data_IF_290058147949
#
_entry.id   IF_290058147949
#
_cell.length_a   1.000
_cell.length_b   1.000
_cell.length_c   1.000
_cell.angle_alpha   90.00
_cell.angle_beta   90.00
_cell.angle_gamma   90.00
#
_symmetry.space_group_name_H-M   'P 1'
#
loop_
_entity.id
_entity.type
_entity.pdbx_description
1 polymer ?
#
# COMPACT_ATOMS: atom_id res chain seq x y z
N UNK A 1 -87.26 14.25 3.33
CA UNK A 1 -86.15 15.28 4.46
C UNK A 1 -85.15 14.69 3.61
N UNK A 2 -84.37 14.95 2.91
CA UNK A 2 -83.62 16.13 2.38
C UNK A 2 -82.03 16.06 4.18
N UNK A 3 -80.87 16.04 3.83
CA UNK A 3 -79.80 16.12 3.90
C UNK A 3 -78.59 15.41 3.33
N UNK A 4 -78.31 16.72 2.31
CA UNK A 4 -77.28 17.06 1.33
C UNK A 4 -75.83 17.43 2.87
N UNK A 5 -74.72 16.47 2.07
CA UNK A 5 -73.54 17.47 3.05
C UNK A 5 -72.27 16.61 1.92
N UNK A 6 -71.80 17.15 1.45
CA UNK A 6 -70.15 17.84 1.15
C UNK A 6 -68.99 16.55 1.40
N UNK A 7 -68.88 16.06 0.05
CA UNK A 7 -67.48 15.60 -0.42
C UNK A 7 -67.27 16.60 -0.86
N UNK A 8 -65.45 17.05 -0.43
CA UNK A 8 -64.67 17.79 -0.65
C UNK A 8 -63.53 18.00 -0.01
N UNK A 9 -62.40 17.84 -0.67
CA UNK A 9 -61.21 18.24 -0.15
C UNK A 9 -60.32 17.38 0.39
N UNK A 10 -59.86 16.31 0.02
CA UNK A 10 -58.66 15.43 0.30
C UNK A 10 -57.40 14.83 -0.47
N UNK A 11 -57.50 15.30 -1.84
CA UNK A 11 -56.63 14.72 -3.10
C UNK A 11 -55.70 16.16 -3.30
N UNK A 12 -54.89 16.13 -2.50
CA UNK A 12 -53.64 17.73 -3.07
C UNK A 12 -52.37 17.46 -1.78
N UNK A 13 -52.02 16.37 -1.34
CA UNK A 13 -51.30 16.09 -0.73
C UNK A 13 -49.65 15.26 -0.85
N UNK A 14 -49.84 14.43 -1.89
CA UNK A 14 -49.16 13.28 -2.41
C UNK A 14 -48.00 13.82 -3.10
N UNK A 15 -47.48 14.81 -3.66
CA UNK A 15 -46.89 14.70 -5.10
C UNK A 15 -45.73 15.62 -4.53
N UNK A 16 -45.20 15.57 -3.81
CA UNK A 16 -43.75 15.94 -3.65
C UNK A 16 -42.84 15.58 -3.05
N UNK A 17 -42.70 14.54 -2.25
CA UNK A 17 -41.70 13.57 -1.78
C UNK A 17 -40.58 12.79 -2.58
N UNK A 18 -41.05 12.94 -4.65
CA UNK A 18 -40.42 11.93 -5.03
C UNK A 18 -38.71 12.44 -5.93
N UNK A 19 -38.63 13.51 -5.40
CA UNK A 19 -37.15 14.64 -6.34
C UNK A 19 -36.15 14.26 -4.76
N UNK A 20 -35.36 13.79 -4.52
CA UNK A 20 -34.70 14.20 -3.16
C UNK A 20 -33.76 12.86 -3.13
N UNK A 21 -34.07 11.65 -4.32
CA UNK A 21 -32.13 10.95 -4.54
C UNK A 21 -31.39 11.77 -4.59
N UNK A 22 -30.42 11.69 -3.56
CA UNK A 22 -29.29 12.28 -3.81
C UNK A 22 -28.59 11.50 -4.88
N UNK A 23 -28.40 12.17 -6.02
CA UNK A 23 -27.37 11.34 -7.34
C UNK A 23 -26.72 10.44 -6.26
N UNK A 24 -26.57 9.52 -7.06
CA UNK A 24 -25.82 8.16 -6.07
C UNK A 24 -24.02 8.55 -6.14
N UNK A 25 -23.52 8.86 -4.86
CA UNK A 25 -22.28 9.20 -5.04
C UNK A 25 -21.36 8.64 -5.39
N UNK A 26 -21.05 9.65 -6.86
CA UNK A 26 -19.76 8.74 -7.31
C UNK A 26 -18.65 8.19 -6.19
N UNK A 27 -18.77 7.24 -6.05
CA UNK A 27 -17.24 6.85 -5.20
C UNK A 27 -15.87 7.16 -6.25
N UNK A 28 -15.45 8.25 -5.26
CA UNK A 28 -14.27 8.99 -5.98
C UNK A 28 -13.23 7.56 -6.16
N UNK A 29 -13.00 7.44 -7.49
CA UNK A 29 -12.05 6.75 -7.93
C UNK A 29 -10.46 7.12 -7.59
N UNK A 30 -9.71 6.39 -6.79
CA UNK A 30 -8.34 6.34 -6.13
C UNK A 30 -7.87 6.83 -8.10
N UNK A 31 -6.79 8.24 -8.27
CA UNK A 31 -6.33 8.33 -9.14
C UNK A 31 -5.34 7.45 -9.60
N UNK A 32 -5.23 6.99 -10.83
CA UNK A 32 -4.58 5.61 -11.44
C UNK A 32 -2.84 6.02 -11.06
N UNK A 33 -1.82 7.21 -10.76
CA UNK A 33 -1.04 7.25 -10.72
C UNK A 33 -0.68 6.52 -9.04
N UNK A 34 -2.01 7.13 -7.99
CA UNK A 34 -1.77 6.43 -6.66
C UNK A 34 -2.60 4.88 -6.50
N UNK A 35 -3.47 4.49 -7.94
CA UNK A 35 -3.16 3.01 -7.38
C UNK A 35 -2.00 2.24 -7.90
N UNK A 36 -1.43 2.41 -9.17
CA UNK A 36 0.07 2.06 -9.30
C UNK A 36 0.78 1.72 -8.41
N UNK A 37 0.80 3.18 -7.50
CA UNK A 37 2.09 3.43 -6.45
C UNK A 37 1.43 2.46 -5.11
N UNK A 38 0.31 2.52 -4.65
CA UNK A 38 -0.06 1.40 -3.92
C UNK A 38 0.20 0.14 -4.34
N UNK A 39 -0.24 -0.48 -5.43
CA UNK A 39 -0.22 -1.89 -6.19
C UNK A 39 1.77 -1.81 -5.85
N UNK A 40 2.40 -1.07 -6.45
CA UNK A 40 3.89 -1.22 -5.74
C UNK A 40 4.03 -1.29 -4.95
N UNK A 41 3.70 -0.61 -3.91
CA UNK A 41 3.79 -1.13 -2.15
C UNK A 41 3.64 -2.25 -1.97
N UNK A 42 2.71 -2.88 -2.01
CA UNK A 42 1.67 -4.10 -1.97
C UNK A 42 3.00 -5.13 -2.82
N UNK A 43 3.37 -4.93 -4.02
CA UNK A 43 4.23 -5.83 -4.24
C UNK A 43 5.33 -5.78 -3.94
N UNK A 44 5.99 -4.52 -2.99
CA UNK A 44 6.86 -4.89 -1.98
C UNK A 44 7.02 -5.62 -0.72
N UNK A 45 5.69 -5.71 -0.13
CA UNK A 45 5.21 -6.39 0.88
C UNK A 45 5.75 -7.53 0.62
N UNK A 46 4.98 -8.31 -0.85
CA UNK A 46 4.96 -9.51 -1.31
C UNK A 46 6.57 -10.21 -1.24
N UNK A 47 7.51 -9.42 -1.89
CA UNK A 47 8.85 -9.46 -2.34
C UNK A 47 9.56 -9.85 -0.40
N UNK A 48 9.41 -8.62 0.28
CA UNK A 48 10.20 -9.21 1.54
C UNK A 48 9.37 -10.30 2.33
N UNK A 49 8.33 -10.87 1.95
CA UNK A 49 8.04 -12.23 2.45
C UNK A 49 8.12 -13.37 1.73
N UNK A 50 8.66 -13.30 0.64
CA UNK A 50 9.29 -14.33 -0.14
C UNK A 50 10.93 -14.43 0.16
N UNK A 51 11.33 -13.42 0.14
CA UNK A 51 12.49 -13.11 0.80
C UNK A 51 12.73 -13.36 2.08
N UNK A 52 12.21 -13.46 3.08
CA UNK A 52 11.74 -14.11 4.49
C UNK A 52 12.18 -15.46 4.19
N UNK A 53 11.28 -15.69 3.31
CA UNK A 53 11.22 -17.46 3.26
C UNK A 53 12.43 -17.97 2.77
N UNK A 54 12.54 -17.55 1.80
CA UNK A 54 14.10 -17.92 1.55
C UNK A 54 15.07 -17.43 2.32
N UNK A 55 15.43 -16.76 3.19
CA UNK A 55 16.51 -16.46 4.48
C UNK A 55 16.49 -17.45 5.20
N UNK A 56 15.14 -18.19 5.77
CA UNK A 56 14.78 -19.11 6.58
C UNK A 56 15.25 -20.42 5.83
N UNK A 57 15.01 -20.90 4.80
CA UNK A 57 15.61 -21.73 3.99
C UNK A 57 17.51 -21.78 4.09
N UNK A 58 17.76 -21.03 3.89
CA UNK A 58 18.86 -20.87 3.51
C UNK A 58 19.80 -20.99 5.03
N UNK A 59 19.14 -20.56 6.05
CA UNK A 59 19.00 -20.70 7.74
C UNK A 59 19.61 -22.27 7.78
N UNK A 60 18.21 -22.73 7.41
CA UNK A 60 18.15 -24.21 7.70
C UNK A 60 18.86 -25.39 6.96
N UNK A 61 19.64 -24.51 5.67
CA UNK A 61 20.67 -25.09 5.41
C UNK A 61 22.33 -24.92 5.53
N UNK A 62 22.39 -23.98 6.90
CA UNK A 62 23.90 -23.66 7.18
C UNK A 62 23.75 -23.05 5.89
N UNK A 63 23.69 -22.41 5.02
CA UNK A 63 24.03 -21.50 3.68
C UNK A 63 24.49 -20.01 4.90
N UNK A 64 23.80 -19.76 5.37
CA UNK A 64 24.08 -18.58 6.43
C UNK A 64 24.38 -18.81 7.39
N UNK A 65 25.31 -17.68 8.17
CA UNK A 65 25.52 -17.61 9.46
C UNK A 65 24.39 -17.04 10.32
N UNK A 66 24.27 -17.87 11.52
CA UNK A 66 23.16 -17.11 12.91
C UNK A 66 23.50 -15.50 12.81
N UNK A 67 25.06 -14.62 12.86
CA UNK A 67 25.10 -13.21 12.43
C UNK A 67 24.33 -12.75 11.33
N UNK A 68 24.74 -13.01 10.22
CA UNK A 68 24.26 -12.93 8.90
C UNK A 68 22.51 -13.61 9.08
N UNK A 69 21.99 -13.48 9.87
CA UNK A 69 20.75 -14.16 9.69
C UNK A 69 19.93 -12.88 10.19
N UNK A 70 20.60 -13.03 11.36
CA UNK A 70 20.27 -11.81 12.83
C UNK A 70 20.13 -10.54 11.87
N UNK A 71 21.37 -10.36 10.99
CA UNK A 71 21.28 -8.73 10.30
C UNK A 71 20.17 -8.08 8.88
N UNK A 72 20.27 -10.05 8.37
CA UNK A 72 18.82 -10.19 7.35
C UNK A 72 17.66 -9.77 8.17
N UNK A 73 17.40 -9.94 9.26
CA UNK A 73 16.05 -10.18 10.02
C UNK A 73 15.95 -8.76 10.10
N UNK A 74 16.61 -8.15 10.97
CA UNK A 74 16.70 -7.11 11.18
C UNK A 74 15.83 -5.71 10.20
N UNK A 75 17.05 -6.05 9.13
CA UNK A 75 16.77 -5.38 7.72
C UNK A 75 15.90 -5.28 7.18
N UNK A 76 14.96 -6.63 6.94
CA UNK A 76 13.95 -6.65 6.73
C UNK A 76 12.24 -6.86 6.93
N UNK A 77 12.50 -6.51 8.60
CA UNK A 77 11.82 -5.68 9.61
C UNK A 77 11.76 -4.20 9.44
N UNK A 78 13.00 -4.07 8.89
CA UNK A 78 12.76 -2.47 8.62
C UNK A 78 12.05 -1.90 7.76
N UNK A 79 12.60 -2.96 5.92
CA UNK A 79 11.54 -2.84 5.63
C UNK A 79 9.73 -3.07 5.02
N UNK A 80 9.99 -4.40 6.01
CA UNK A 80 8.15 -3.89 6.09
C UNK A 80 7.56 -3.25 7.05
N UNK A 81 8.08 -2.65 8.38
CA UNK A 81 7.62 -1.71 8.65
C UNK A 81 7.66 -0.24 8.08
N UNK A 82 8.22 -0.02 7.42
CA UNK A 82 8.41 1.41 6.69
C UNK A 82 7.06 1.18 5.39
N UNK A 83 6.94 -0.33 4.91
CA UNK A 83 6.62 -0.16 3.91
C UNK A 83 4.70 -0.48 4.07
N UNK A 84 4.78 -0.96 5.09
CA UNK A 84 3.36 -1.43 6.17
C UNK A 84 2.59 -0.11 6.13
N UNK A 85 3.49 1.05 6.59
CA UNK A 85 3.46 2.32 6.82
C UNK A 85 2.49 2.83 5.46
N UNK A 86 3.36 3.07 4.66
CA UNK A 86 3.31 3.66 3.71
C UNK A 86 1.70 3.05 2.54
N UNK A 87 1.73 1.62 2.76
CA UNK A 87 0.23 0.86 2.24
C UNK A 87 -0.97 1.46 2.75
N UNK A 88 -0.22 1.04 4.49
CA UNK A 88 -1.68 1.90 5.65
C UNK A 88 -1.96 3.41 5.27
N UNK A 89 -1.15 4.32 4.59
CA UNK A 89 -1.27 5.91 4.20
C UNK A 89 -2.37 5.71 3.04
N UNK A 90 -1.48 4.45 1.91
CA UNK A 90 -2.78 4.73 0.85
C UNK A 90 -3.85 4.16 0.45
N UNK A 91 -3.78 3.28 1.82
CA UNK A 91 -5.56 2.64 2.07
C UNK A 91 -6.00 4.03 3.10
N UNK A 92 -5.68 4.85 3.19
CA UNK A 92 -6.93 5.44 4.41
C UNK A 92 -6.68 7.07 3.31
N UNK A 93 -6.33 7.19 2.15
CA UNK A 93 -6.45 7.87 1.34
C UNK A 93 -7.36 7.23 0.31
N UNK A 94 -9.42 7.70 0.57
CA UNK A 94 -10.31 7.43 -0.05
C UNK A 94 -10.62 8.02 -1.74
N UNK A 95 -9.65 9.22 -1.19
CA UNK A 95 -10.14 10.88 -2.65
C UNK A 95 -9.01 11.16 -2.94
N UNK A 96 -8.86 12.25 -4.01
CA UNK A 96 -7.65 12.70 -4.52
C UNK A 96 -6.90 12.95 -3.07
N UNK A 97 -5.76 12.84 -3.32
CA UNK A 97 -4.79 13.46 -1.92
C UNK A 97 -4.56 15.03 -2.54
N UNK A 98 -4.30 15.60 -0.91
CA UNK A 98 -4.22 16.85 -1.05
C UNK A 98 -2.92 16.97 -1.21
N UNK A 99 -2.41 18.64 -1.24
CA UNK A 99 -0.66 18.98 -1.26
C UNK A 99 -0.38 18.01 0.10
N UNK A 100 -0.62 18.03 1.26
CA UNK A 100 -0.02 17.17 2.68
C UNK A 100 -0.31 16.01 2.75
N UNK A 101 -0.69 15.37 1.83
CA UNK A 101 -1.12 13.71 1.87
C UNK A 101 0.08 13.37 0.85
N UNK A 102 0.37 14.07 -0.25
CA UNK A 102 1.43 14.04 -1.30
C UNK A 102 2.93 13.94 -0.21
N UNK A 103 2.99 15.09 0.08
CA UNK A 103 4.68 15.55 1.18
C UNK A 103 4.31 14.02 2.38
N UNK A 104 3.35 13.81 2.85
CA UNK A 104 3.88 12.53 3.64
C UNK A 104 4.17 11.68 2.74
N UNK A 105 3.18 10.96 1.39
CA UNK A 105 3.16 9.84 1.02
C UNK A 105 5.01 9.77 0.32
N UNK A 106 5.62 10.90 -0.02
CA UNK A 106 6.95 10.82 -0.50
C UNK A 106 7.89 10.85 0.63
N UNK A 107 7.30 11.30 1.95
CA UNK A 107 8.10 11.14 3.38
C UNK A 107 8.27 10.15 3.58
N UNK A 108 7.14 9.02 3.25
CA UNK A 108 7.04 7.72 4.08
C UNK A 108 7.57 6.59 2.86
N UNK A 109 7.42 7.06 1.52
CA UNK A 109 8.73 6.58 0.46
C UNK A 109 10.07 6.80 0.68
N UNK A 110 10.45 7.65 1.26
CA UNK A 110 11.62 7.91 1.50
C UNK A 110 11.95 6.92 2.40
N UNK A 111 11.46 6.65 3.66
CA UNK A 111 12.23 6.05 4.29
C UNK A 111 12.15 4.50 3.92
N UNK A 112 10.88 3.83 3.08
CA UNK A 112 10.99 2.67 2.62
C UNK A 112 12.43 2.71 1.86
N UNK A 113 12.97 3.38 0.77
CA UNK A 113 14.16 3.30 0.14
C UNK A 113 15.80 3.79 0.99
N UNK A 114 15.45 3.96 2.01
CA UNK A 114 16.07 3.97 2.79
C UNK A 114 16.52 2.40 3.79
N UNK A 115 15.59 2.04 3.78
CA UNK A 115 14.92 0.90 4.47
C UNK A 115 15.56 -0.27 3.45
N UNK A 116 15.07 -0.31 2.63
CA UNK A 116 15.71 -0.92 1.14
C UNK A 116 17.22 -1.13 0.96
N UNK A 117 17.54 -0.29 0.63
CA UNK A 117 19.56 0.61 0.90
C UNK A 117 19.92 0.17 2.24
N UNK A 118 19.52 -0.30 3.69
CA UNK A 118 20.25 -0.64 4.85
C UNK A 118 19.84 -2.22 4.55
N UNK A 119 19.17 -2.53 3.89
CA UNK A 119 18.82 -4.35 3.53
C UNK A 119 19.95 -4.63 2.27
N UNK A 120 20.27 -4.16 1.71
CA UNK A 120 21.00 -4.39 0.76
C UNK A 120 22.55 -4.48 1.30
N UNK A 121 22.56 -3.12 1.71
CA UNK A 121 24.08 -2.73 2.21
C UNK A 121 24.99 -3.71 3.81
N UNK A 122 23.92 -3.64 4.65
CA UNK A 122 23.53 -4.50 5.73
C UNK A 122 23.64 -6.06 5.79
N UNK A 123 22.14 -5.89 5.19
CA UNK A 123 22.08 -7.40 4.62
C UNK A 123 22.71 -8.24 4.30
N UNK A 124 21.94 -8.02 2.74
CA UNK A 124 21.98 -8.90 1.42
C UNK A 124 24.11 -8.85 1.26
N UNK A 125 24.79 -7.80 1.32
CA UNK A 125 26.16 -7.99 0.53
C UNK A 125 26.89 -8.38 2.28
N UNK A 126 26.39 -8.44 2.88
CA UNK A 126 26.78 -9.14 4.40
C UNK A 126 26.98 -10.50 4.21
N UNK A 127 26.41 -11.58 3.32
CA UNK A 127 26.10 -13.13 3.47
C UNK A 127 27.75 -12.88 2.62
N UNK A 128 28.41 -13.99 3.38
CA UNK A 128 29.51 -14.64 2.69
C UNK A 128 29.27 -16.02 1.40
N UNK A 129 28.67 -16.72 1.68
CA UNK A 129 28.00 -17.10 1.28
C UNK A 129 27.50 -17.07 -0.62
N UNK A 130 28.45 -17.29 -1.70
CA UNK A 130 28.16 -16.53 -2.83
C UNK A 130 26.57 -16.80 -3.56
N UNK A 131 26.11 -18.00 -3.47
CA UNK A 131 24.71 -18.67 -3.67
C UNK A 131 23.55 -18.14 -2.91
N UNK A 132 23.71 -18.18 -1.35
CA UNK A 132 22.89 -17.43 -0.88
C UNK A 132 22.41 -16.07 -1.16
N UNK A 133 23.95 -15.11 -1.52
CA UNK A 133 23.78 -13.86 -1.13
C UNK A 133 23.00 -13.59 -3.15
N UNK A 134 23.46 -14.70 -3.83
CA UNK A 134 22.93 -14.44 -5.00
C UNK A 134 21.04 -14.84 -5.52
N UNK A 135 20.71 -15.40 -4.74
CA UNK A 135 19.56 -15.91 -4.47
C UNK A 135 18.78 -14.56 -3.49
N UNK A 136 19.21 -13.50 -2.79
CA UNK A 136 19.11 -12.49 -1.75
C UNK A 136 18.89 -11.30 -2.95
N UNK A 137 20.32 -11.70 -3.54
CA UNK A 137 20.21 -10.82 -4.65
C UNK A 137 19.14 -10.14 -5.68
N UNK A 138 18.63 -11.05 -6.00
CA UNK A 138 17.54 -11.69 -6.90
C UNK A 138 16.49 -10.82 -6.70
N UNK A 139 16.15 -11.31 -5.08
CA UNK A 139 14.71 -10.97 -4.80
C UNK A 139 14.78 -9.52 -4.33
N UNK A 140 16.21 -8.52 -4.27
CA UNK A 140 16.50 -7.77 -3.80
C UNK A 140 16.12 -6.55 -4.91
N UNK A 141 17.17 -7.00 -5.71
CA UNK A 141 16.72 -6.55 -6.97
C UNK A 141 15.11 -6.13 -7.57
N UNK A 142 14.57 -7.00 -7.27
CA UNK A 142 12.98 -6.36 -7.61
C UNK A 142 12.43 -5.59 -6.82
N UNK A 143 12.84 -6.37 -5.56
CA UNK A 143 11.78 -4.83 -4.70
C UNK A 143 12.47 -3.41 -4.88
N UNK A 144 14.40 -3.50 -5.58
CA UNK A 144 14.39 -2.09 -6.01
C UNK A 144 13.85 -1.96 -7.34
N UNK A 145 13.16 -2.92 -7.99
CA UNK A 145 12.37 -2.25 -9.27
C UNK A 145 11.61 -1.41 -8.92
N UNK A 146 10.62 -2.06 -8.23
CA UNK A 146 9.77 -1.02 -7.65
C UNK A 146 9.88 0.44 -6.94
N UNK A 147 11.02 0.52 -6.50
CA UNK A 147 10.90 2.05 -6.36
C UNK A 147 10.98 3.05 -6.88
N UNK A 148 10.81 3.26 -8.39
CA UNK A 148 10.81 4.52 -9.41
C UNK A 148 9.26 3.98 -10.14
N UNK A 149 8.65 2.84 -9.60
CA UNK A 149 6.93 2.83 -10.12
C UNK A 149 6.35 4.14 -9.03
N UNK A 150 6.76 4.05 -8.08
CA UNK A 150 5.91 4.76 -6.55
C UNK A 150 6.94 6.09 -6.69
N UNK A 151 8.10 6.01 -7.05
CA UNK A 151 8.46 7.62 -6.97
C UNK A 151 7.73 8.20 -8.44
N UNK A 152 7.88 8.10 -9.89
CA UNK A 152 7.04 8.54 -10.72
C UNK A 152 5.74 8.61 -10.66
N UNK A 153 5.36 7.60 -10.00
CA UNK A 153 3.37 7.75 -9.58
C UNK A 153 3.22 9.11 -8.62
N UNK A 154 4.25 9.02 -7.73
CA UNK A 154 4.04 10.33 -6.69
C UNK A 154 4.86 11.15 -6.84
N UNK A 155 5.67 11.35 -8.11
CA UNK A 155 6.38 12.67 -8.08
C UNK A 155 6.80 13.26 -6.85
N UNK A 156 7.56 12.32 -6.04
CA UNK A 156 8.70 12.62 -5.38
C UNK A 156 10.14 12.53 -6.63
#
# INVERSE_FOLDING_TARGET
MKRRVLASGLTLALALFALACPPGGQKASIPEPQRNAAKAADDIAGSVSAMIKIKRELASRNQITREEDLALTQALLKVNSADQVLVAKFKALRAAAGPDDKVQLCTLFGTVTSAISDLNNRGVLGVQNAEARSKLTTILNTIAGLTPIIASSLQC
#
